data_IF_674247932524
#
_entry.id   IF_674247932524
#
_cell.length_a   1.000
_cell.length_b   1.000
_cell.length_c   1.000
_cell.angle_alpha   90.00
_cell.angle_beta   90.00
_cell.angle_gamma   90.00
#
_symmetry.space_group_name_H-M   'P 1'
#
loop_
_entity.id
_entity.type
_entity.pdbx_description
1 polymer ?
#
# COMPACT_ATOMS: atom_id res chain seq x y z
N UNK A 1 -23.27 69.48 -4.97
CA UNK A 1 -23.85 68.49 -4.97
C UNK A 1 -22.91 67.40 -5.39
N UNK A 2 -22.38 66.42 -4.65
CA UNK A 2 -20.93 65.70 -5.04
C UNK A 2 -21.60 64.21 -4.67
N UNK A 3 -21.95 63.59 -5.92
CA UNK A 3 -22.44 62.24 -6.00
C UNK A 3 -20.50 61.40 -5.78
N UNK A 4 -21.08 61.07 -4.61
CA UNK A 4 -19.72 59.81 -4.44
C UNK A 4 -20.54 58.06 -4.84
N UNK A 5 -19.30 58.09 -5.67
CA UNK A 5 -20.22 56.64 -6.27
C UNK A 5 -19.23 55.02 -5.39
N UNK A 6 -19.84 54.78 -4.54
CA UNK A 6 -19.13 53.50 -4.17
C UNK A 6 -19.03 52.24 -4.98
N UNK A 7 -17.33 52.11 -5.05
CA UNK A 7 -17.56 50.42 -6.18
C UNK A 7 -17.28 49.17 -4.83
N UNK A 8 -18.30 48.79 -4.98
CA UNK A 8 -18.55 47.61 -4.12
C UNK A 8 -17.88 46.42 -5.08
N UNK A 9 -16.53 46.15 -4.20
CA UNK A 9 -15.48 45.29 -5.01
C UNK A 9 -15.78 43.66 -3.82
N UNK A 10 -16.21 42.98 -5.50
CA UNK A 10 -16.77 41.60 -5.40
C UNK A 10 -15.45 40.95 -5.34
N UNK A 11 -15.62 40.24 -3.99
CA UNK A 11 -14.20 39.49 -4.15
C UNK A 11 -14.64 37.94 -4.05
N UNK A 12 -14.69 37.45 -5.25
CA UNK A 12 -14.90 35.91 -5.62
C UNK A 12 -13.73 35.42 -5.12
N UNK A 13 -14.21 34.94 -3.83
CA UNK A 13 -13.38 33.32 -3.42
C UNK A 13 -13.70 32.13 -4.48
N UNK A 14 -12.43 32.41 -5.12
CA UNK A 14 -12.08 31.16 -5.90
C UNK A 14 -11.63 29.73 -4.87
N UNK A 15 -12.95 28.97 -4.48
CA UNK A 15 -12.35 28.04 -3.53
C UNK A 15 -11.31 27.09 -4.45
N UNK A 16 -10.43 26.60 -3.87
CA UNK A 16 -9.58 26.35 -4.57
C UNK A 16 -10.25 24.57 -5.08
N UNK A 17 -10.21 24.23 -6.28
CA UNK A 17 -10.84 22.89 -7.05
C UNK A 17 -10.46 21.62 -6.15
N UNK A 18 -9.61 21.81 -5.76
CA UNK A 18 -8.77 20.37 -4.62
C UNK A 18 -10.11 20.61 -3.18
N UNK A 19 -10.52 21.66 -2.66
CA UNK A 19 -11.37 21.41 -1.67
C UNK A 19 -12.59 20.57 -2.03
N UNK A 20 -13.24 20.87 -3.30
CA UNK A 20 -14.02 19.40 -3.87
C UNK A 20 -13.69 18.29 -4.26
N UNK A 21 -12.59 18.31 -4.64
CA UNK A 21 -11.76 16.92 -4.45
C UNK A 21 -12.25 15.51 -3.96
N UNK A 22 -13.01 14.43 -4.04
CA UNK A 22 -12.96 13.33 -3.01
C UNK A 22 -11.46 12.33 -3.29
N UNK A 23 -11.44 11.87 -1.97
CA UNK A 23 -10.28 11.08 -1.93
C UNK A 23 -9.96 9.61 -3.22
N UNK A 24 -11.33 9.25 -3.32
CA UNK A 24 -11.10 8.59 -4.98
C UNK A 24 -11.20 9.09 -6.24
N UNK A 25 -11.11 10.67 -5.94
CA UNK A 25 -11.01 10.99 -7.09
C UNK A 25 -9.92 11.60 -7.73
N UNK A 26 -8.44 11.18 -6.86
CA UNK A 26 -7.06 11.10 -7.07
C UNK A 26 -6.58 9.88 -8.23
N UNK A 27 -5.52 10.22 -8.53
CA UNK A 27 -4.25 9.16 -8.57
C UNK A 27 -2.96 9.03 -7.80
N UNK A 28 -3.01 8.01 -7.29
CA UNK A 28 -1.52 8.35 -6.76
C UNK A 28 -0.37 7.08 -7.01
N UNK A 29 0.80 7.48 -7.07
CA UNK A 29 2.24 6.05 -7.22
C UNK A 29 2.17 5.88 -5.61
N UNK A 30 2.17 4.04 -5.70
CA UNK A 30 2.89 3.51 -4.56
C UNK A 30 3.79 2.48 -4.83
N UNK A 31 4.25 2.35 -4.11
CA UNK A 31 5.70 1.11 -4.02
C UNK A 31 4.78 -0.49 -3.78
N UNK A 32 5.09 -1.82 -4.17
CA UNK A 32 4.99 -2.73 -4.32
C UNK A 32 6.21 -3.41 -3.16
N UNK A 33 6.11 -4.02 -1.97
CA UNK A 33 6.53 -4.72 -1.42
C UNK A 33 7.79 -3.37 -0.79
N UNK A 34 6.85 -2.32 -0.15
CA UNK A 34 7.78 -1.16 -0.14
C UNK A 34 8.80 -1.28 1.07
N UNK A 35 8.52 -2.70 1.89
CA UNK A 35 9.68 -2.63 2.72
C UNK A 35 10.72 -3.59 2.55
N UNK A 36 11.26 -4.16 0.92
CA UNK A 36 11.87 -5.12 0.81
C UNK A 36 13.31 -4.33 0.91
N UNK A 37 14.34 -4.99 1.26
CA UNK A 37 15.79 -4.25 1.62
C UNK A 37 16.43 -4.82 0.40
N UNK A 38 16.18 -6.05 -0.22
CA UNK A 38 16.88 -6.62 -1.66
C UNK A 38 17.02 -7.82 -0.46
N UNK A 39 17.48 -9.13 -1.37
CA UNK A 39 18.51 -10.37 -0.90
C UNK A 39 19.66 -10.50 -0.85
N UNK A 40 20.72 -10.58 0.23
CA UNK A 40 21.95 -10.34 0.16
C UNK A 40 22.66 -11.47 -0.83
N UNK A 41 23.73 -11.45 -0.91
CA UNK A 41 24.59 -12.39 -2.13
C UNK A 41 24.62 -13.52 -2.16
N UNK A 42 24.93 -13.69 -0.58
CA UNK A 42 24.61 -15.33 -0.60
C UNK A 42 23.45 -15.81 -0.94
N UNK A 43 22.19 -15.51 -0.02
CA UNK A 43 20.78 -15.94 -0.15
C UNK A 43 20.37 -15.61 -1.63
N UNK A 44 20.88 -14.62 -2.45
CA UNK A 44 20.44 -14.43 -3.85
C UNK A 44 21.13 -15.72 -4.30
N UNK A 45 22.37 -16.28 -4.34
CA UNK A 45 22.64 -17.14 -5.28
C UNK A 45 22.46 -18.59 -4.37
N UNK A 46 21.99 -18.71 -3.61
CA UNK A 46 21.15 -19.72 -3.08
C UNK A 46 20.21 -20.27 -3.84
N UNK A 47 19.01 -19.22 -3.64
CA UNK A 47 17.93 -19.07 -4.11
C UNK A 47 18.10 -19.42 -6.62
N UNK A 48 19.14 -18.30 -6.51
CA UNK A 48 19.43 -18.83 -7.82
C UNK A 48 19.24 -20.59 -8.40
N UNK A 49 20.44 -20.78 -7.75
CA UNK A 49 20.30 -22.34 -7.72
C UNK A 49 18.87 -23.69 -7.96
N UNK A 50 18.42 -22.68 -6.71
CA UNK A 50 16.98 -23.44 -6.77
C UNK A 50 16.00 -22.92 -8.15
N UNK A 51 16.04 -22.00 -8.09
CA UNK A 51 15.04 -21.22 -9.12
C UNK A 51 15.59 -19.98 -9.77
N UNK A 52 16.51 -19.94 -10.91
CA UNK A 52 16.43 -18.51 -11.50
C UNK A 52 15.21 -17.66 -11.78
N UNK A 53 14.18 -18.46 -12.24
CA UNK A 53 12.82 -17.47 -12.02
C UNK A 53 12.50 -16.66 -11.06
N UNK A 54 12.85 -17.62 -10.24
CA UNK A 54 12.27 -16.77 -8.81
C UNK A 54 13.45 -15.77 -8.25
N UNK A 55 14.52 -15.93 -8.36
CA UNK A 55 15.95 -15.20 -8.49
C UNK A 55 15.14 -13.80 -8.53
N UNK A 56 15.07 -14.05 -10.22
CA UNK A 56 15.26 -13.05 -11.26
C UNK A 56 13.59 -11.95 -10.56
N UNK A 57 12.85 -12.60 -10.11
CA UNK A 57 11.50 -11.76 -9.84
C UNK A 57 11.80 -10.98 -8.19
N UNK A 58 12.51 -11.92 -7.63
CA UNK A 58 12.66 -11.16 -6.37
C UNK A 58 14.37 -9.90 -6.57
N UNK A 59 14.70 -9.84 -7.79
CA UNK A 59 15.81 -8.99 -7.97
C UNK A 59 15.71 -6.88 -7.75
N UNK A 60 14.74 -7.11 -6.94
CA UNK A 60 14.21 -5.46 -6.57
C UNK A 60 14.82 -5.15 -5.49
N UNK A 61 14.90 -3.68 -5.21
CA UNK A 61 14.94 -3.09 -3.43
C UNK A 61 14.25 -2.00 -3.78
N UNK A 62 13.71 -1.40 -2.42
CA UNK A 62 13.52 -0.47 -1.65
C UNK A 62 14.16 0.26 -0.91
N UNK A 63 14.35 1.71 -1.05
CA UNK A 63 15.16 3.03 0.43
C UNK A 63 14.02 2.77 1.49
N UNK A 64 14.48 3.03 2.57
CA UNK A 64 13.46 3.28 3.72
C UNK A 64 11.80 4.38 3.34
N UNK A 65 11.16 3.43 3.90
CA UNK A 65 9.84 4.22 3.64
C UNK A 65 9.38 5.75 3.69
N UNK A 66 10.41 6.38 4.82
CA UNK A 66 10.50 7.61 4.70
C UNK A 66 11.08 8.31 3.53
N UNK A 67 12.27 7.98 3.01
CA UNK A 67 12.45 8.25 2.01
C UNK A 67 11.72 8.37 0.35
N UNK A 68 10.72 6.76 0.96
CA UNK A 68 10.20 6.62 -0.17
C UNK A 68 8.82 7.78 -0.53
N UNK A 69 8.39 8.16 0.77
CA UNK A 69 7.37 9.38 0.97
C UNK A 69 7.65 10.57 0.47
N UNK A 70 9.28 10.78 0.48
CA UNK A 70 9.72 12.42 -0.01
C UNK A 70 9.80 12.06 -0.96
N UNK A 71 10.16 11.21 -2.10
CA UNK A 71 9.86 10.57 -3.54
C UNK A 71 8.61 11.35 -4.28
N UNK A 72 7.65 11.09 -3.35
CA UNK A 72 6.35 11.40 -4.13
C UNK A 72 5.53 10.11 -3.81
N UNK A 73 6.11 9.07 -3.02
CA UNK A 73 5.10 7.55 -3.12
C UNK A 73 4.39 7.86 -1.84
N UNK A 74 2.71 7.33 -2.35
CA UNK A 74 1.77 7.89 -1.43
C UNK A 74 0.60 6.37 -1.03
N UNK A 75 1.04 5.46 -2.23
CA UNK A 75 0.99 4.05 -1.08
C UNK A 75 2.27 3.26 -0.77
N UNK A 76 1.86 2.63 0.06
CA UNK A 76 2.92 1.21 0.79
C UNK A 76 2.44 -0.09 1.06
N UNK A 77 2.97 -0.74 0.63
CA UNK A 77 2.37 -2.05 1.09
C UNK A 77 3.75 -2.89 1.85
N UNK A 78 3.15 -3.36 2.48
CA UNK A 78 3.71 -4.12 3.84
C UNK A 78 3.58 -5.63 4.50
N UNK A 79 4.10 -7.02 3.82
CA UNK A 79 3.50 -7.91 4.53
C UNK A 79 3.56 -8.48 5.59
N UNK A 80 3.15 -8.90 5.99
CA UNK A 80 3.11 -9.51 7.81
C UNK A 80 2.93 -10.80 8.09
N UNK A 81 3.54 -11.34 8.91
CA UNK A 81 3.60 -12.76 9.37
C UNK A 81 3.13 -12.53 10.80
N UNK A 82 2.37 -13.05 11.44
CA UNK A 82 1.91 -13.40 12.96
C UNK A 82 2.88 -14.11 13.19
N UNK A 83 3.70 -13.71 14.64
CA UNK A 83 4.42 -14.77 15.52
C UNK A 83 4.31 -14.06 17.21
N UNK A 84 3.17 -14.34 17.46
CA UNK A 84 2.65 -14.37 19.12
C UNK A 84 3.63 -14.19 19.71
N UNK A 85 4.32 -15.98 19.74
CA UNK A 85 5.75 -16.28 20.53
C UNK A 85 7.04 -15.57 20.65
N UNK A 86 7.09 -14.64 19.37
CA UNK A 86 7.93 -14.42 18.91
C UNK A 86 9.49 -15.93 18.26
N UNK A 87 10.01 -15.53 17.93
CA UNK A 87 11.66 -16.47 17.73
C UNK A 87 10.91 -17.18 16.07
N UNK A 88 9.92 -17.40 15.82
CA UNK A 88 9.73 -18.44 14.99
C UNK A 88 10.22 -18.21 13.69
N UNK A 89 10.69 -16.93 13.32
CA UNK A 89 11.07 -16.27 11.98
C UNK A 89 12.71 -15.96 12.10
N UNK A 90 13.20 -16.28 13.72
CA UNK A 90 14.71 -15.80 13.74
C UNK A 90 15.76 -16.71 13.47
N UNK A 91 15.35 -17.79 12.57
CA UNK A 91 16.35 -18.62 12.13
C UNK A 91 16.13 -19.24 10.78
N UNK A 92 15.98 -18.24 9.79
CA UNK A 92 15.97 -18.73 8.31
C UNK A 92 16.57 -19.61 7.84
N UNK A 93 15.94 -20.51 7.06
CA UNK A 93 16.59 -22.02 6.61
C UNK A 93 17.28 -21.71 5.49
N UNK A 94 17.53 -20.77 4.93
CA UNK A 94 18.45 -20.31 3.56
C UNK A 94 19.89 -20.15 4.01
N UNK A 95 20.11 -19.79 4.93
CA UNK A 95 21.04 -19.41 6.17
C UNK A 95 22.38 -20.68 6.27
N UNK A 96 21.52 -21.67 6.93
CA UNK A 96 22.50 -22.72 7.09
C UNK A 96 22.38 -23.80 5.43
N UNK A 97 21.63 -23.27 4.41
CA UNK A 97 21.51 -24.16 3.17
C UNK A 97 22.56 -22.97 2.16
N UNK A 98 23.05 -21.94 2.35
CA UNK A 98 23.76 -20.88 1.67
C UNK A 98 25.26 -21.77 2.40
N UNK A 99 25.00 -21.65 4.15
CA UNK A 99 26.68 -22.28 4.52
C UNK A 99 27.13 -23.61 4.28
N UNK A 100 26.09 -24.72 4.10
CA UNK A 100 26.35 -25.81 3.48
C UNK A 100 26.75 -26.07 2.07
N UNK A 101 26.34 -25.14 1.41
CA UNK A 101 26.81 -24.75 -0.23
C UNK A 101 28.52 -24.18 0.04
N UNK A 102 28.83 -23.75 1.14
CA UNK A 102 30.15 -22.76 1.15
C UNK A 102 30.14 -21.52 0.82
N UNK A 103 29.32 -21.11 1.06
CA UNK A 103 28.66 -19.18 0.67
C UNK A 103 29.03 -18.99 1.58
N UNK A 104 29.61 -17.67 1.36
CA UNK A 104 30.36 -16.38 2.47
C UNK A 104 28.88 -16.28 3.34
N UNK A 105 29.64 -15.53 4.20
CA UNK A 105 28.55 -15.22 5.41
C UNK A 105 28.09 -13.86 4.63
N UNK A 106 26.85 -14.10 4.77
CA UNK A 106 26.19 -12.35 4.57
C UNK A 106 25.98 -11.45 6.02
N UNK A 107 25.79 -10.55 6.24
CA UNK A 107 25.43 -9.30 6.80
C UNK A 107 24.54 -9.93 7.72
N UNK A 108 24.52 -9.93 9.43
CA UNK A 108 23.50 -10.51 9.85
C UNK A 108 22.05 -9.54 9.64
N UNK A 109 21.14 -10.60 9.56
CA UNK A 109 20.04 -9.21 9.05
C UNK A 109 18.58 -8.78 10.34
N UNK A 110 19.37 -9.47 11.16
CA UNK A 110 18.37 -9.24 12.58
C UNK A 110 19.44 -8.76 13.55
N UNK A 111 20.36 -7.64 13.32
CA UNK A 111 21.45 -7.35 14.36
C UNK A 111 20.67 -7.33 15.72
N UNK A 112 19.45 -6.39 15.71
CA UNK A 112 18.54 -6.00 16.99
C UNK A 112 18.26 -7.38 17.72
N UNK A 113 17.83 -8.67 17.27
CA UNK A 113 17.23 -9.46 17.69
C UNK A 113 15.77 -9.26 18.02
N UNK A 114 15.17 -8.85 17.00
CA UNK A 114 13.87 -7.94 16.66
C UNK A 114 12.56 -9.65 16.06
N UNK A 115 13.81 -10.18 16.03
CA UNK A 115 12.59 -11.57 15.66
C UNK A 115 12.88 -12.47 16.37
N UNK A 116 13.06 -12.10 17.35
CA UNK A 116 13.16 -13.02 18.57
C UNK A 116 11.89 -12.50 19.89
N UNK A 117 11.09 -11.68 19.45
CA UNK A 117 10.51 -11.01 19.91
C UNK A 117 9.00 -10.86 19.36
N UNK A 118 7.81 -11.42 20.21
CA UNK A 118 6.36 -11.02 19.86
C UNK A 118 6.03 -9.77 18.98
N UNK A 119 5.00 -10.54 18.18
CA UNK A 119 4.18 -9.44 17.25
C UNK A 119 4.43 -9.67 15.87
N UNK A 120 4.06 -8.97 15.07
CA UNK A 120 3.75 -9.19 13.68
C UNK A 120 5.55 -8.79 12.86
N UNK A 121 6.02 -9.65 12.34
CA UNK A 121 7.09 -9.31 11.76
C UNK A 121 7.08 -9.06 10.22
N UNK A 122 8.14 -8.24 9.50
CA UNK A 122 7.59 -7.83 8.13
C UNK A 122 8.71 -8.13 7.29
N UNK A 123 8.38 -9.15 6.61
CA UNK A 123 9.35 -9.55 5.41
C UNK A 123 8.27 -10.50 4.12
N UNK A 124 9.16 -10.52 3.07
CA UNK A 124 7.94 -11.12 1.94
C UNK A 124 7.91 -12.54 1.88
N UNK A 125 9.08 -13.06 2.26
CA UNK A 125 8.95 -14.95 2.50
C UNK A 125 9.95 -15.54 3.25
N UNK A 126 9.40 -16.00 4.29
CA UNK A 126 9.71 -16.63 5.54
C UNK A 126 10.60 -17.47 4.94
N UNK A 127 12.05 -17.87 5.39
CA UNK A 127 13.12 -18.59 4.96
C UNK A 127 13.77 -18.53 4.06
N UNK A 128 13.25 -17.51 3.17
CA UNK A 128 13.63 -17.27 1.65
C UNK A 128 14.42 -15.75 1.42
N UNK A 129 13.85 -14.69 2.11
CA UNK A 129 12.94 -13.42 1.41
C UNK A 129 12.77 -12.62 3.00
N UNK A 130 13.74 -12.44 3.96
CA UNK A 130 13.13 -12.02 4.82
C UNK A 130 13.96 -10.48 4.93
N UNK A 131 14.99 -9.92 4.28
CA UNK A 131 15.34 -8.63 4.75
C UNK A 131 14.25 -7.81 4.75
N UNK A 132 14.08 -6.94 5.79
CA UNK A 132 13.32 -6.10 5.32
C UNK A 132 13.91 -4.37 5.94
N UNK A 133 13.68 -3.43 5.63
CA UNK A 133 13.86 -2.01 5.94
C UNK A 133 13.68 -1.52 7.08
N UNK A 134 12.28 -2.25 7.67
CA UNK A 134 11.61 -2.01 9.02
C UNK A 134 11.55 -3.20 9.67
N UNK A 135 11.59 -3.22 10.61
CA UNK A 135 11.26 -4.52 11.74
C UNK A 135 10.53 -3.83 13.43
N UNK A 136 9.72 -4.41 13.98
CA UNK A 136 8.80 -5.09 13.70
C UNK A 136 8.00 -4.08 12.90
N UNK A 137 6.72 -4.97 12.84
CA UNK A 137 5.12 -3.97 12.16
C UNK A 137 5.19 -2.97 12.91
N UNK A 138 5.21 -2.38 13.83
CA UNK A 138 5.44 -1.08 15.01
C UNK A 138 6.53 -0.47 14.95
N UNK A 139 7.50 -0.69 14.40
CA UNK A 139 8.47 -0.11 14.28
C UNK A 139 8.27 0.75 12.24
N UNK A 140 7.29 -0.11 11.22
CA UNK A 140 7.17 0.55 10.58
C UNK A 140 6.45 1.71 10.45
N UNK A 141 4.92 0.93 11.08
CA UNK A 141 4.06 2.02 11.84
C UNK A 141 4.73 3.62 12.52
N UNK A 142 5.93 3.45 13.04
CA UNK A 142 6.40 4.40 13.79
C UNK A 142 7.00 6.01 12.79
N UNK A 143 7.75 4.63 11.84
CA UNK A 143 8.55 5.34 10.62
C UNK A 143 7.63 6.60 9.82
N UNK A 144 6.24 5.43 9.23
CA UNK A 144 5.37 6.43 9.00
C UNK A 144 4.41 7.53 9.27
N UNK A 145 4.01 7.27 10.77
CA UNK A 145 3.79 8.09 11.69
C UNK A 145 4.70 9.18 11.59
N UNK A 146 5.67 9.47 12.10
CA UNK A 146 7.20 10.17 12.14
C UNK A 146 7.24 11.33 11.12
N UNK A 147 7.10 10.34 9.61
CA UNK A 147 6.66 11.71 8.96
C UNK A 147 5.61 11.94 8.31
N UNK A 148 4.29 11.47 8.77
CA UNK A 148 3.27 11.98 8.75
C UNK A 148 3.47 13.31 9.69
N UNK A 149 3.82 13.29 10.70
CA UNK A 149 4.03 14.31 11.87
C UNK A 149 4.87 15.95 10.79
N UNK A 150 6.09 14.75 10.72
CA UNK A 150 7.10 16.13 9.96
C UNK A 150 6.18 16.41 8.56
N UNK A 151 5.10 16.57 7.81
CA UNK A 151 4.66 16.95 6.92
C UNK A 151 3.76 16.90 6.63
N UNK A 152 2.63 17.98 7.82
CA UNK A 152 1.18 18.25 8.66
C UNK A 152 0.37 18.75 7.32
N UNK A 153 -0.84 18.30 6.29
CA UNK A 153 -1.07 18.30 5.18
C UNK A 153 -0.91 17.88 4.36
N UNK A 154 -0.02 16.48 4.58
CA UNK A 154 0.22 15.66 3.13
C UNK A 154 -0.46 14.77 2.88
N UNK A 155 -0.54 14.74 0.88
CA UNK A 155 -1.55 13.80 0.17
C UNK A 155 -1.95 12.26 1.70
N UNK A 156 -3.21 11.83 1.04
CA UNK A 156 -3.64 10.60 2.03
C UNK A 156 -2.40 9.58 2.15
N UNK A 157 -1.63 8.73 3.08
CA UNK A 157 -1.41 7.18 2.76
C UNK A 157 -1.70 6.24 2.83
N UNK A 158 -1.87 5.55 1.43
CA UNK A 158 -2.74 4.03 1.94
C UNK A 158 -1.34 2.92 2.50
N UNK A 159 -1.62 2.35 3.50
CA UNK A 159 -0.91 1.18 3.74
C UNK A 159 -1.61 -0.11 3.57
N UNK A 160 -1.04 -0.48 2.39
CA UNK A 160 -1.86 -2.18 1.88
C UNK A 160 -0.91 -2.99 2.80
N UNK A 161 -1.85 -4.11 3.38
CA UNK A 161 -1.17 -4.62 4.53
C UNK A 161 -1.55 -6.46 3.71
N UNK A 162 -0.56 -7.01 3.65
CA UNK A 162 -0.44 -8.41 3.05
C UNK A 162 -0.27 -9.29 4.55
N UNK A 163 -1.58 -10.06 4.56
CA UNK A 163 -1.17 -11.07 5.65
C UNK A 163 -0.52 -12.48 5.22
N UNK A 164 0.42 -12.82 5.31
CA UNK A 164 1.33 -13.56 4.83
C UNK A 164 0.84 -15.56 5.15
N UNK A 165 -0.06 -16.29 5.20
CA UNK A 165 0.10 -17.41 5.77
C UNK A 165 -0.10 -18.45 4.96
N UNK A 166 0.20 -20.35 5.19
CA UNK A 166 -0.17 -21.02 4.47
C UNK A 166 1.49 -22.05 4.90
N UNK A 167 1.23 -22.93 4.24
CA UNK A 167 2.41 -23.84 4.44
C UNK A 167 3.19 -23.68 3.47
N UNK A 168 4.31 -23.28 3.55
CA UNK A 168 5.46 -22.99 2.72
C UNK A 168 6.20 -24.70 2.06
N UNK A 169 7.36 -24.03 1.45
CA UNK A 169 7.90 -25.46 1.19
C UNK A 169 8.48 -26.14 2.64
N UNK A 170 9.04 -27.50 1.96
CA UNK A 170 9.29 -28.09 3.37
C UNK A 170 10.19 -28.27 4.22
N UNK A 171 11.46 -27.14 4.05
CA UNK A 171 12.18 -26.60 4.77
C UNK A 171 11.81 -25.31 5.30
N UNK A 172 10.66 -24.60 4.51
CA UNK A 172 9.81 -23.42 5.46
C UNK A 172 9.53 -23.47 6.73
N UNK A 173 9.46 -22.57 7.58
CA UNK A 173 8.77 -22.55 8.99
C UNK A 173 7.37 -22.57 8.29
N UNK A 174 6.63 -23.07 9.17
CA UNK A 174 4.68 -22.80 9.24
C UNK A 174 4.75 -21.65 9.59
N UNK A 175 3.78 -20.98 8.76
CA UNK A 175 3.15 -19.51 9.57
C UNK A 175 2.42 -19.73 10.51
N UNK A 176 1.67 -18.71 11.51
CA UNK A 176 0.48 -18.87 12.45
C UNK A 176 -0.58 -18.32 11.43
N UNK A 177 -2.06 -18.74 11.71
CA UNK A 177 -3.19 -18.61 10.84
C UNK A 177 -3.62 -17.10 11.39
N UNK A 178 -4.17 -16.28 10.26
CA UNK A 178 -4.82 -14.77 10.99
C UNK A 178 -6.17 -15.61 10.98
N UNK A 179 -6.36 -15.56 12.05
CA UNK A 179 -7.67 -15.98 13.05
C UNK A 179 -8.35 -14.60 13.09
N UNK A 180 -9.94 -14.65 13.61
CA UNK A 180 -10.39 -13.20 13.95
C UNK A 180 -9.76 -12.35 15.16
N UNK A 181 -9.02 -13.30 16.27
CA UNK A 181 -8.21 -13.11 17.37
C UNK A 181 -7.14 -12.28 17.00
N UNK A 182 -6.46 -12.91 15.73
CA UNK A 182 -5.16 -12.40 15.62
C UNK A 182 -5.58 -10.88 14.80
N UNK A 183 -6.26 -10.86 13.89
CA UNK A 183 -6.70 -9.42 13.50
C UNK A 183 -7.54 -8.88 14.42
N UNK A 184 -7.81 -9.01 15.03
CA UNK A 184 -8.14 -8.31 16.60
C UNK A 184 -6.95 -7.40 17.40
N UNK A 185 -5.77 -8.76 17.29
CA UNK A 185 -4.46 -8.18 17.86
C UNK A 185 -4.01 -7.16 16.94
N UNK A 186 -4.23 -7.26 15.31
CA UNK A 186 -3.74 -6.69 14.92
C UNK A 186 -4.55 -4.90 14.22
N UNK A 187 -5.61 -5.37 15.01
CA UNK A 187 -6.20 -3.59 14.49
C UNK A 187 -5.81 -3.15 16.04
N UNK A 188 -5.39 -3.75 17.25
CA UNK A 188 -4.55 -3.20 18.64
C UNK A 188 -3.11 -2.44 18.49
N UNK A 189 -2.35 -3.62 17.58
CA UNK A 189 -0.93 -3.02 17.17
C UNK A 189 -0.95 -1.47 16.57
N UNK A 190 -1.69 -2.09 15.40
CA UNK A 190 -2.21 -0.38 14.40
C UNK A 190 -2.58 1.41 15.32
N UNK A 191 -3.39 0.47 16.72
CA UNK A 191 -4.03 1.61 17.35
C UNK A 191 -2.99 2.10 18.06
N UNK A 192 -2.04 1.27 18.47
CA UNK A 192 -1.02 1.25 19.63
C UNK A 192 0.28 2.56 19.24
N UNK A 193 0.17 2.65 18.10
CA UNK A 193 1.23 3.49 17.03
C UNK A 193 0.47 4.52 16.45
N UNK A 194 -0.44 4.70 15.27
CA UNK A 194 -1.57 5.42 15.00
C UNK A 194 -2.46 6.11 16.21
N UNK A 195 -2.20 7.16 16.17
CA UNK A 195 -4.17 7.70 16.79
C UNK A 195 -5.03 7.73 15.95
N UNK A 196 -6.14 7.90 16.71
CA UNK A 196 -7.33 7.78 15.80
C UNK A 196 -7.92 9.12 14.83
N UNK A 197 -7.30 10.37 15.27
CA UNK A 197 -6.80 11.31 14.54
C UNK A 197 -6.19 11.54 13.32
N UNK A 198 -5.41 10.58 13.11
CA UNK A 198 -4.66 10.04 12.30
C UNK A 198 -4.95 9.20 11.03
N UNK A 199 -6.23 8.65 11.38
CA UNK A 199 -6.77 7.53 10.42
C UNK A 199 -8.06 8.06 9.93
N UNK A 200 -8.00 7.32 8.50
CA UNK A 200 -9.47 7.13 8.00
C UNK A 200 -9.87 5.55 8.39
N UNK A 201 -10.65 5.49 8.88
CA UNK A 201 -11.26 3.99 8.95
C UNK A 201 -12.92 3.33 8.43
N UNK A 202 -12.89 2.37 8.15
CA UNK A 202 -14.14 2.33 7.60
C UNK A 202 -15.58 2.88 8.39
N UNK A 203 -15.54 3.15 9.43
CA UNK A 203 -16.94 3.82 10.29
C UNK A 203 -16.70 5.09 9.72
N UNK A 204 -15.61 6.05 9.27
CA UNK A 204 -15.76 7.65 9.16
C UNK A 204 -16.31 7.49 7.18
N UNK A 205 -16.07 6.45 6.64
CA UNK A 205 -16.80 6.19 5.60
C UNK A 205 -18.10 5.70 5.52
N UNK A 206 -18.52 5.00 5.90
CA UNK A 206 -19.65 4.12 6.08
C UNK A 206 -20.79 5.09 7.13
N UNK A 207 -20.52 6.06 7.69
CA UNK A 207 -20.92 7.17 8.13
C UNK A 207 -22.53 6.18 8.95
N UNK A 208 -23.47 7.21 8.42
CA UNK A 208 -24.77 7.37 8.53
C UNK A 208 -25.34 6.16 7.63
N UNK A 209 -24.76 5.27 6.89
CA UNK A 209 -25.18 4.16 5.81
C UNK A 209 -25.52 2.96 6.46
N UNK A 210 -26.39 1.95 6.26
CA UNK A 210 -26.44 0.64 6.73
C UNK A 210 -25.15 -0.15 6.63
N UNK A 211 -24.69 -0.15 5.12
CA UNK A 211 -23.49 -0.56 4.43
C UNK A 211 -22.15 0.02 4.20
N UNK A 212 -21.09 0.11 4.37
CA UNK A 212 -19.67 0.42 4.07
C UNK A 212 -20.29 0.91 2.07
N UNK A 213 -20.66 -0.17 2.09
CA UNK A 213 -20.86 0.08 0.31
C UNK A 213 -21.64 0.85 -0.32
N UNK A 214 -22.85 1.20 0.86
CA UNK A 214 -23.84 1.66 -0.01
C UNK A 214 -23.35 3.46 0.56
N UNK A 215 -22.25 3.67 1.05
CA UNK A 215 -21.83 4.54 1.45
C UNK A 215 -20.90 5.23 0.63
N UNK A 216 -19.84 4.25 0.14
CA UNK A 216 -19.63 4.18 -0.88
C UNK A 216 -19.66 4.28 -2.66
N UNK A 217 -21.33 3.99 -2.46
CA UNK A 217 -21.96 4.07 -4.13
C UNK A 217 -22.45 5.08 -4.14
N UNK A 218 -22.88 6.23 -3.04
CA UNK A 218 -23.55 7.43 -2.88
C UNK A 218 -23.19 8.48 -2.47
N UNK A 219 -22.77 8.85 -1.25
CA UNK A 219 -22.03 9.64 -0.91
C UNK A 219 -20.90 10.02 -1.19
N UNK A 220 -19.80 8.45 -1.38
CA UNK A 220 -18.56 8.56 -1.60
C UNK A 220 -17.48 8.73 -0.59
N UNK A 221 -15.95 9.06 -0.94
CA UNK A 221 -15.14 8.78 0.25
C UNK A 221 -15.29 10.95 1.04
N UNK A 222 -14.85 10.53 1.76
CA UNK A 222 -14.13 11.94 2.03
C UNK A 222 -13.59 12.79 0.83
N UNK A 223 -13.50 14.14 1.74
CA UNK A 223 -12.70 15.38 0.62
C UNK A 223 -11.89 14.94 1.12
N UNK A 224 -10.94 15.40 -0.05
CA UNK A 224 -9.60 15.40 -0.30
C UNK A 224 -8.65 15.95 0.81
N UNK A 225 -9.11 17.53 1.31
CA UNK A 225 -8.75 18.32 2.41
C UNK A 225 -9.35 17.49 3.57
N UNK A 226 -10.12 17.01 3.79
CA UNK A 226 -10.51 16.68 4.98
C UNK A 226 -9.66 15.02 5.59
N UNK A 227 -8.87 14.32 4.08
CA UNK A 227 -8.63 13.51 4.36
C UNK A 227 -6.98 13.82 4.28
N UNK A 228 -6.24 14.94 4.22
CA UNK A 228 -5.03 15.35 4.28
C UNK A 228 -4.55 15.02 5.56
N UNK A 229 -3.23 14.49 5.72
CA UNK A 229 -2.34 14.26 6.57
C UNK A 229 -3.42 12.80 7.71
N UNK A 230 -4.03 12.19 7.16
CA UNK A 230 -4.63 11.12 7.30
C UNK A 230 -3.70 9.67 6.66
N UNK A 231 -4.12 8.52 7.57
CA UNK A 231 -3.76 7.26 6.98
C UNK A 231 -4.49 5.96 7.09
N UNK A 232 -4.96 5.65 5.87
CA UNK A 232 -5.80 4.44 5.62
C UNK A 232 -5.09 3.36 4.94
N UNK A 233 -5.86 2.10 5.98
CA UNK A 233 -5.35 0.70 5.88
C UNK A 233 -6.06 -0.09 4.84
N UNK A 234 -5.59 -0.79 4.43
CA UNK A 234 -6.40 -1.69 3.63
C UNK A 234 -5.82 -3.20 3.46
N UNK A 235 -6.56 -4.25 3.31
CA UNK A 235 -6.20 -5.68 3.16
C UNK A 235 -6.05 -5.86 1.91
N UNK A 236 -4.48 -6.77 1.38
CA UNK A 236 -4.47 -7.04 0.23
C UNK A 236 -5.37 -8.65 -0.32
N UNK A 237 -5.24 -9.73 1.01
CA UNK A 237 -5.86 -10.69 0.60
C UNK A 237 -7.54 -11.18 0.61
N UNK A 238 -8.31 -11.06 -0.36
CA UNK A 238 -9.53 -11.50 -0.25
C UNK A 238 -9.68 -12.60 0.28
N UNK A 239 -9.53 -13.59 0.46
CA UNK A 239 -9.47 -14.83 1.59
C UNK A 239 -9.41 -14.78 2.81
N UNK A 240 -8.58 -13.84 3.15
CA UNK A 240 -8.19 -12.89 4.68
C UNK A 240 -9.82 -12.04 5.21
N UNK A 241 -10.61 -11.73 4.13
CA UNK A 241 -11.73 -10.99 4.26
C UNK A 241 -12.91 -11.61 5.35
N UNK A 242 -13.45 -12.79 5.47
CA UNK A 242 -14.07 -13.61 6.07
C UNK A 242 -13.38 -13.50 7.16
N UNK A 243 -12.65 -13.74 7.88
CA UNK A 243 -11.95 -13.67 9.40
C UNK A 243 -11.69 -12.38 9.81
N UNK A 244 -11.49 -11.29 8.74
CA UNK A 244 -11.25 -10.26 9.84
C UNK A 244 -12.68 -9.14 9.82
N UNK A 245 -13.75 -9.66 9.32
CA UNK A 245 -14.97 -9.53 9.02
C UNK A 245 -15.77 -9.86 9.98
N UNK A 246 -15.68 -11.21 10.60
CA UNK A 246 -16.04 -12.14 11.65
C UNK A 246 -16.48 -11.68 12.96
N UNK A 247 -17.54 -11.23 13.54
CA UNK A 247 -18.11 -10.19 14.40
C UNK A 247 -18.52 -8.83 14.21
N UNK A 248 -17.74 -8.49 12.86
CA UNK A 248 -17.42 -6.73 12.55
C UNK A 248 -18.49 -6.34 11.36
N UNK A 249 -19.82 -6.87 10.86
CA UNK A 249 -20.33 -6.46 10.21
C UNK A 249 -20.48 -4.87 9.45
N UNK A 250 -19.98 -5.00 7.93
CA UNK A 250 -19.50 -4.01 7.12
C UNK A 250 -18.46 -3.64 7.97
N UNK A 251 -17.11 -4.29 8.50
CA UNK A 251 -16.75 -3.16 9.12
C UNK A 251 -16.68 -2.13 11.11
N UNK A 252 -17.49 -2.65 10.81
CA UNK A 252 -17.81 -2.09 12.30
C UNK A 252 -17.20 -2.26 13.31
N UNK A 253 -16.06 -0.66 13.78
CA UNK A 253 -15.36 -0.92 14.19
C UNK A 253 -13.46 -1.44 14.14
N UNK A 254 -13.33 -1.63 13.03
CA UNK A 254 -12.07 -2.03 12.54
C UNK A 254 -11.80 -0.84 11.56
N UNK A 255 -10.10 -1.41 11.72
CA UNK A 255 -9.36 -0.27 11.23
C UNK A 255 -8.88 -0.35 9.65
N UNK A 256 -9.11 -1.53 9.30
CA UNK A 256 -8.70 -1.75 7.74
C UNK A 256 -9.44 -2.13 6.94
N UNK A 257 -9.98 -1.42 5.40
CA UNK A 257 -10.78 -1.86 4.47
C UNK A 257 -9.82 -3.00 3.76
N UNK A 258 -11.14 -3.93 3.30
CA UNK A 258 -11.01 -5.12 2.68
C UNK A 258 -10.93 -5.38 1.91
N UNK A 259 -10.28 -5.95 0.84
CA UNK A 259 -10.30 -6.42 -0.29
C UNK A 259 -11.49 -7.25 -0.91
N UNK A 260 -12.78 -6.59 -0.55
CA UNK A 260 -14.13 -7.11 -1.23
C UNK A 260 -14.32 -7.00 -2.38
N UNK A 261 -15.00 -8.27 -2.46
CA UNK A 261 -15.97 -7.93 -4.07
C UNK A 261 -16.95 -7.00 -3.84
N UNK A 262 -17.18 -6.28 -4.64
CA UNK A 262 -18.40 -5.60 -4.64
C UNK A 262 -19.75 -6.15 -4.97
N UNK A 263 -20.83 -5.87 -4.55
CA UNK A 263 -21.35 -6.46 -3.71
C UNK A 263 -21.85 -6.79 -2.19
N UNK A 264 -20.82 -6.89 -2.00
CA UNK A 264 -20.59 -7.56 -0.20
C UNK A 264 -21.10 -6.28 1.01
N UNK A 265 -21.39 -5.89 1.25
CA UNK A 265 -21.54 -4.98 2.53
C UNK A 265 -20.33 -4.31 3.33
N UNK A 266 -18.94 -4.54 3.24
CA UNK A 266 -18.03 -4.26 3.75
C UNK A 266 -17.29 -3.30 2.47
N UNK A 267 -17.56 -3.72 0.84
CA UNK A 267 -17.02 -3.29 -0.29
C UNK A 267 -16.82 -1.75 -0.54
N UNK A 268 -15.46 -1.68 -0.24
CA UNK A 268 -15.22 -0.16 0.06
C UNK A 268 -13.73 -0.19 -1.14
N UNK A 269 -12.70 -1.21 -1.47
CA UNK A 269 -11.66 -0.93 -1.99
C UNK A 269 -11.67 -2.54 -2.06
N UNK A 270 -11.10 -2.38 -3.49
CA UNK A 270 -10.47 -4.17 -4.19
C UNK A 270 -9.27 -3.43 -5.15
N UNK A 271 -8.41 -5.04 -5.38
CA UNK A 271 -7.61 -4.93 -6.20
C UNK A 271 -7.98 -6.14 -7.78
N UNK A 272 -6.91 -4.66 -8.70
CA UNK A 272 -7.44 -5.61 -9.83
C UNK A 272 -6.50 -5.49 -10.21
N UNK A 273 -5.12 -6.01 -9.98
CA UNK A 273 -3.40 -6.22 -10.26
C UNK A 273 -2.98 -6.19 -11.56
N UNK A 274 -4.10 -6.84 -12.51
CA UNK A 274 -3.48 -6.88 -13.84
C UNK A 274 -4.46 -5.83 -15.04
N UNK A 275 -4.73 -4.77 -15.16
CA UNK A 275 -5.21 -3.76 -15.95
C UNK A 275 -5.18 -4.35 -17.10
N UNK A 276 -4.53 -4.82 -17.68
CA UNK A 276 -4.75 -5.79 -19.24
C UNK A 276 -5.45 -6.91 -19.46
N UNK A 277 -5.91 -7.52 -18.53
CA UNK A 277 -6.79 -8.56 -18.40
C UNK A 277 -8.59 -8.36 -19.02
N UNK A 278 -8.88 -7.30 -17.88
CA UNK A 278 -9.99 -6.89 -18.63
C UNK A 278 -10.46 -5.22 -18.44
N UNK A 279 -9.85 -4.71 -19.92
CA UNK A 279 -9.86 -3.16 -19.53
C UNK A 279 -10.76 -2.22 -19.36
N UNK A 280 -12.01 -2.72 -19.29
CA UNK A 280 -13.17 -2.05 -18.80
C UNK A 280 -13.62 -2.36 -17.31
N UNK A 281 -13.18 -3.53 -16.47
CA UNK A 281 -13.51 -3.66 -15.32
C UNK A 281 -12.93 -2.45 -14.68
N UNK A 282 -12.01 -2.14 -14.29
CA UNK A 282 -11.13 -0.93 -13.54
C UNK A 282 -12.14 0.46 -13.79
N UNK A 283 -12.67 0.77 -14.95
CA UNK A 283 -12.91 1.91 -15.24
C UNK A 283 -14.07 1.74 -14.66
N UNK A 284 -14.81 0.76 -14.88
CA UNK A 284 -16.63 0.84 -13.88
C UNK A 284 -16.48 0.44 -12.51
N UNK A 285 -15.78 0.05 -12.14
CA UNK A 285 -15.44 -0.08 -10.36
C UNK A 285 -15.37 1.13 -9.83
N UNK A 286 -14.55 2.12 -10.75
CA UNK A 286 -13.75 3.74 -10.62
C UNK A 286 -15.50 4.39 -10.45
N UNK A 287 -15.67 3.99 -11.72
CA UNK A 287 -17.50 5.17 -11.40
C UNK A 287 -18.33 4.93 -10.71
N UNK A 288 -18.05 3.31 -10.55
CA UNK A 288 -19.16 3.17 -9.12
C UNK A 288 -18.87 3.59 -7.87
N UNK A 289 -17.61 4.16 -7.89
CA UNK A 289 -17.38 4.92 -5.86
C UNK A 289 -15.96 3.82 -5.70
N UNK A 290 -15.89 3.08 -6.15
CA UNK A 290 -14.61 1.96 -5.33
C UNK A 290 -13.63 2.31 -5.65
N UNK A 291 -12.84 2.29 -4.41
CA UNK A 291 -11.16 1.93 -4.29
C UNK A 291 -10.35 1.26 -4.97
N UNK A 292 -9.32 1.53 -6.24
CA UNK A 292 -8.79 0.63 -6.60
C UNK A 292 -7.29 0.96 -6.78
N UNK A 293 -7.04 -0.66 -6.08
CA UNK A 293 -5.24 -0.80 -6.63
C UNK A 293 -4.96 -1.19 -7.66
N UNK A 294 -4.20 -1.33 -8.46
CA UNK A 294 -3.85 -1.37 -9.76
C UNK A 294 -2.20 -1.75 -9.76
N UNK A 295 -1.71 -3.18 -10.58
CA UNK A 295 -0.39 -3.40 -10.74
C UNK A 295 0.30 -2.30 -11.65
N UNK A 296 1.63 -1.88 -11.78
CA UNK A 296 2.24 -1.32 -12.90
C UNK A 296 3.16 -2.42 -13.78
N UNK A 297 3.79 -3.19 -13.27
CA UNK A 297 4.62 -4.47 -13.12
C UNK A 297 4.49 -5.56 -11.85
N UNK A 298 5.52 -6.76 -12.90
CA UNK A 298 5.19 -8.00 -12.30
C UNK A 298 6.68 -8.64 -12.15
N UNK A 299 7.00 -9.09 -11.31
CA UNK A 299 8.22 -10.33 -11.27
C UNK A 299 9.56 -9.80 -12.10
N UNK A 300 10.01 -8.20 -11.75
CA UNK A 300 10.78 -7.91 -12.67
C UNK A 300 10.38 -7.37 -14.02
N UNK A 301 9.79 -8.26 -14.94
CA UNK A 301 9.60 -8.41 -15.96
C UNK A 301 9.47 -7.00 -16.91
N UNK A 302 8.60 -6.26 -17.02
CA UNK A 302 8.68 -4.43 -17.00
C UNK A 302 9.86 -3.85 -17.02
N UNK A 303 10.30 -3.97 -15.43
CA UNK A 303 11.58 -3.31 -15.65
C UNK A 303 13.02 -4.45 -16.42
N UNK A 304 12.57 -5.37 -16.55
CA UNK A 304 13.34 -5.73 -17.40
C UNK A 304 13.40 -5.67 -19.27
N UNK A 305 12.35 -5.73 -19.48
CA UNK A 305 12.28 -5.75 -20.92
C UNK A 305 12.13 -3.93 -21.37
N UNK A 306 11.48 -2.71 -20.21
CA UNK A 306 11.25 -1.77 -20.62
C UNK A 306 9.09 -2.14 -21.24
N UNK A 307 8.97 -2.61 -21.23
CA UNK A 307 7.59 -2.61 -21.69
C UNK A 307 6.55 -1.87 -20.80
N UNK A 308 6.06 -0.90 -21.23
CA UNK A 308 4.98 0.23 -20.93
C UNK A 308 3.87 -0.45 -20.94
N UNK A 309 3.29 -1.38 -21.63
CA UNK A 309 2.11 -1.50 -21.98
C UNK A 309 0.81 -1.66 -20.50
N UNK A 310 1.17 -2.46 -19.52
CA UNK A 310 0.84 -2.84 -18.10
C UNK A 310 1.16 -1.49 -17.42
N UNK A 311 1.57 -0.59 -17.24
CA UNK A 311 1.99 0.51 -16.90
C UNK A 311 0.78 1.97 -17.11
N UNK A 312 0.64 1.76 -18.80
CA UNK A 312 0.13 2.95 -19.37
C UNK A 312 -1.59 2.46 -19.33
N UNK A 313 -1.77 0.82 -19.44
CA UNK A 313 -3.23 0.47 -19.26
C UNK A 313 -3.76 1.13 -17.80
N UNK A 314 -2.76 0.93 -16.80
CA UNK A 314 -2.83 0.95 -15.05
C UNK A 314 -3.79 2.81 -15.28
N UNK A 315 -2.63 3.33 -15.72
CA UNK A 315 -2.62 4.79 -15.53
C UNK A 315 -3.57 5.64 -16.00
N UNK A 316 -3.86 4.71 -17.74
CA UNK A 316 -5.74 5.15 -17.73
C UNK A 316 -6.36 4.80 -17.49
N UNK A 317 -6.59 3.70 -16.66
CA UNK A 317 -7.64 2.78 -15.98
C UNK A 317 -8.86 3.08 -14.96
N UNK A 318 -8.31 4.12 -14.39
CA UNK A 318 -8.63 5.05 -13.39
C UNK A 318 -8.13 4.72 -11.78
N UNK A 319 -7.39 3.57 -12.29
CA UNK A 319 -7.51 2.62 -10.53
C UNK A 319 -6.68 3.99 -9.64
N UNK A 320 -6.95 4.30 -8.25
CA UNK A 320 -6.73 5.22 -7.89
C UNK A 320 -5.05 5.22 -6.80
N UNK A 321 -5.14 3.68 -6.93
CA UNK A 321 -3.76 2.86 -6.49
C UNK A 321 -2.83 2.85 -7.43
N UNK A 322 -1.54 3.20 -8.15
CA UNK A 322 -0.42 2.59 -8.67
C UNK A 322 0.56 1.89 -8.75
N UNK A 323 0.43 0.81 -8.11
CA UNK A 323 1.50 0.18 -7.19
C UNK A 323 2.36 -0.60 -8.28
N UNK A 324 3.55 -0.25 -7.83
CA UNK A 324 5.17 -0.38 -9.08
C UNK A 324 6.37 -0.96 -7.94
N UNK A 325 7.28 -1.69 -8.61
CA UNK A 325 8.45 -2.18 -8.07
C UNK A 325 9.44 -0.82 -8.59
N UNK A 326 8.85 0.04 -9.28
CA UNK A 326 9.77 0.79 -9.99
C UNK A 326 8.97 2.25 -10.18
N UNK A 327 9.43 3.17 -9.38
CA UNK A 327 8.74 4.41 -8.98
C UNK A 327 9.47 5.68 -8.52
N UNK A 328 9.00 6.85 -9.62
CA UNK A 328 9.55 8.29 -9.48
C UNK A 328 11.40 8.11 -10.18
N UNK A 329 12.30 8.56 -8.91
CA UNK A 329 14.17 7.64 -9.24
C UNK A 329 14.57 6.77 -8.94
N UNK A 330 13.87 5.96 -8.47
CA UNK A 330 14.31 4.77 -8.41
C UNK A 330 13.58 3.62 -9.55
N UNK A 331 14.52 3.79 -10.80
CA UNK A 331 14.06 2.93 -11.95
C UNK A 331 15.40 1.72 -11.86
N UNK A 332 14.05 0.92 -12.70
CA UNK A 332 15.32 -0.71 -13.31
C UNK A 332 16.15 -0.28 -13.92
N UNK A 333 17.01 -0.78 -13.24
CA UNK A 333 18.39 -0.82 -13.47
C UNK A 333 18.73 -1.66 -15.28
N UNK A 334 17.74 -2.32 -15.57
CA UNK A 334 18.23 -2.72 -16.84
C UNK A 334 17.70 -1.93 -18.01
N UNK A 335 16.23 -1.35 -17.73
CA UNK A 335 16.11 -0.69 -19.05
C UNK A 335 15.40 0.80 -19.01
N UNK A 336 16.36 1.23 -17.57
CA UNK A 336 15.18 2.44 -17.19
C UNK A 336 13.85 2.70 -16.86
N UNK A 337 12.93 1.51 -17.08
CA UNK A 337 11.44 1.54 -16.56
C UNK A 337 11.16 2.16 -15.32
N UNK A 338 10.14 3.04 -15.02
CA UNK A 338 9.63 3.40 -14.17
C UNK A 338 8.14 4.40 -14.03
N UNK A 339 7.57 4.90 -13.09
CA UNK A 339 5.87 4.86 -13.13
C UNK A 339 6.64 6.75 -12.43
N UNK A 340 5.84 7.52 -13.29
CA UNK A 340 6.01 8.34 -12.61
C UNK A 340 4.79 9.58 -13.19
N UNK A 341 4.06 10.46 -12.76
CA UNK A 341 2.96 11.33 -13.53
C UNK A 341 4.22 12.51 -14.43
N UNK A 342 3.44 13.27 -15.16
CA UNK A 342 3.68 14.38 -15.77
C UNK A 342 3.97 15.22 -15.25
N UNK A 343 5.43 15.81 -15.55
CA UNK A 343 6.02 17.40 -14.32
C UNK A 343 6.81 16.81 -12.94
N UNK A 344 6.30 15.92 -12.88
CA UNK A 344 6.98 14.73 -11.27
C UNK A 344 6.64 15.02 -10.44
N UNK A 345 4.50 15.21 -10.70
CA UNK A 345 3.49 15.26 -9.50
C UNK A 345 3.74 14.45 -8.83
N UNK A 346 3.00 14.44 -7.65
CA UNK A 346 3.00 13.41 -6.46
C UNK A 346 1.48 12.74 -6.64
N UNK A 347 0.51 13.45 -7.17
CA UNK A 347 -0.83 13.02 -7.27
C UNK A 347 -1.43 13.58 -8.77
N UNK A 348 -1.90 12.79 -9.05
CA UNK A 348 -2.94 13.72 -10.11
C UNK A 348 -4.34 13.50 -10.36
N UNK A 349 -5.00 14.09 -10.83
CA UNK A 349 -6.93 13.96 -11.12
C UNK A 349 -7.18 12.44 -11.75
N UNK A 350 -7.93 12.26 -11.38
CA UNK A 350 -8.11 10.95 -11.93
C UNK A 350 -8.73 11.14 -13.40
N UNK A 351 -8.25 10.44 -14.34
CA UNK A 351 -8.73 10.33 -15.52
C UNK A 351 -10.43 9.44 -16.01
N UNK A 352 -10.50 8.97 -14.88
CA UNK A 352 -11.92 8.78 -14.71
C UNK A 352 -12.94 9.48 -14.36
N UNK A 353 -12.94 9.91 -13.21
CA UNK A 353 -14.04 10.50 -12.17
C UNK A 353 -12.83 11.60 -11.58
N UNK A 354 -11.98 12.19 -11.97
CA UNK A 354 -11.63 13.75 -11.83
C UNK A 354 -12.72 14.83 -12.54
N UNK A 355 -13.07 15.65 -11.57
CA UNK A 355 -13.66 16.77 -12.30
C UNK A 355 -13.69 17.26 -12.99
N UNK A 356 -14.49 18.05 -14.09
CA UNK A 356 -13.78 18.93 -14.85
C UNK A 356 -13.05 20.61 -14.68
N UNK A 357 -11.82 20.61 -15.22
CA UNK A 357 -11.02 21.96 -14.71
C UNK A 357 -9.65 20.97 -13.58
N UNK A 358 -10.05 19.72 -12.80
CA UNK A 358 -9.27 19.84 -12.24
C UNK A 358 -7.90 19.95 -12.64
N UNK A 359 -7.37 20.98 -11.29
CA UNK A 359 -5.91 21.45 -11.76
C UNK A 359 -4.88 20.51 -10.77
N UNK A 360 -3.63 20.96 -10.73
CA UNK A 360 -2.35 20.51 -9.90
C UNK A 360 -3.08 20.29 -8.54
N UNK A 361 -2.16 19.18 -8.17
CA UNK A 361 -2.82 18.67 -6.94
C UNK A 361 -1.89 19.11 -5.67
N UNK A 362 -1.96 19.60 -4.57
CA UNK A 362 -0.87 20.05 -3.87
C UNK A 362 -0.44 18.77 -3.42
N UNK A 363 1.52 18.51 -3.11
CA UNK A 363 1.83 17.23 -2.40
C UNK A 363 1.26 17.52 -1.04
#
# INVERSE_FOLDING_TARGET
>A
MTIITRYASLILLCASADAQLRLNQIQVIGSHNSYHAGMAPSETAWLTKLSQKSADGLAYKHPGLDVQFDMGVRQVEIDIYADVHGGRFAHPANLKMASEMGLPADPPFDPKGLFLKPGFKVMHAQDIDYRSNCQPFTGCLAVILNWSKAHPGHLPLFILIETKEGKGRPYQQETEHFTPAVFDDLDKEIRSVIPADKMIVPDDVRGKHATLEEAVLTDGWPTLDSARGKIIFLLDQRKAEGDYVAGHPSLKGRVIFTNAAPGSPDAAFTEQNDPLKDPALIPDLVKKGYLVRARTDADTVQGRSGDTKMRDAAMASGAQILSSDYYFSEKASWSGFSVNFPKGEVARCNPVVGPPGCGAIRP
#
